data_IF_877106924999
#
_entry.id   IF_877106924999
#
_cell.length_a   1.000
_cell.length_b   1.000
_cell.length_c   1.000
_cell.angle_alpha   90.00
_cell.angle_beta   90.00
_cell.angle_gamma   90.00
#
_symmetry.space_group_name_H-M   'P 1'
#
loop_
_entity.id
_entity.type
_entity.pdbx_description
1 polymer ?
#
# COMPACT_ATOMS: atom_id res chain seq x y z
N UNK A 1 0.25 -21.24 -0.08
CA UNK A 1 -0.13 -21.47 -0.26
C UNK A 1 0.07 -21.12 -0.72
N UNK A 2 0.64 -21.23 -0.23
CA UNK A 2 1.03 -20.99 -0.64
C UNK A 2 0.82 -21.39 -1.46
N UNK A 3 1.39 -21.16 -1.22
CA UNK A 3 1.29 -21.87 -1.87
C UNK A 3 2.10 -22.06 -2.80
N UNK A 4 1.34 -22.12 -2.77
CA UNK A 4 1.97 -22.61 -3.39
C UNK A 4 1.45 -22.74 -4.09
N UNK A 5 1.12 -22.82 -4.08
CA UNK A 5 0.83 -23.05 -4.72
C UNK A 5 1.01 -22.43 -5.70
N UNK A 6 1.77 -22.03 -5.70
CA UNK A 6 2.00 -21.85 -6.39
C UNK A 6 2.87 -22.00 -7.18
N UNK A 7 2.78 -22.07 -7.23
CA UNK A 7 3.90 -22.26 -7.99
C UNK A 7 4.32 -22.42 -9.03
N UNK A 8 4.26 -23.37 -9.33
CA UNK A 8 4.35 -23.79 -10.54
C UNK A 8 4.50 -22.46 -11.25
N UNK A 9 3.99 -22.44 -10.66
CA UNK A 9 3.94 -21.39 -11.78
C UNK A 9 4.46 -20.22 -11.89
N UNK A 10 5.34 -20.31 -11.50
CA UNK A 10 6.27 -19.27 -11.09
C UNK A 10 5.67 -17.86 -12.24
N UNK A 11 5.50 -18.37 -13.63
CA UNK A 11 5.10 -17.04 -14.25
C UNK A 11 3.88 -16.53 -14.12
N UNK A 12 3.17 -17.77 -13.59
CA UNK A 12 1.61 -17.04 -12.78
C UNK A 12 1.85 -15.91 -11.86
N UNK A 13 2.91 -16.02 -10.50
CA UNK A 13 2.96 -15.48 -9.66
C UNK A 13 3.49 -14.24 -10.29
N UNK A 14 4.03 -14.11 -11.11
CA UNK A 14 4.94 -12.78 -11.90
C UNK A 14 3.45 -11.94 -12.63
N UNK A 15 2.67 -12.48 -13.18
CA UNK A 15 1.20 -12.14 -13.51
C UNK A 15 0.43 -11.55 -12.43
N UNK A 16 0.68 -11.62 -11.60
CA UNK A 16 -0.65 -11.26 -10.23
C UNK A 16 -0.45 -10.07 -10.16
N UNK A 17 -1.63 -8.93 -10.14
CA UNK A 17 -1.41 -7.73 -10.25
C UNK A 17 -1.11 -7.47 -8.85
N UNK A 18 -0.36 -6.33 -8.00
CA UNK A 18 -0.17 -6.01 -7.21
C UNK A 18 -0.29 -4.29 -6.78
N UNK A 19 -0.98 -3.86 -5.88
CA UNK A 19 -1.35 -2.86 -5.90
C UNK A 19 -0.81 -1.81 -5.04
N UNK A 20 0.05 -0.55 -4.45
CA UNK A 20 0.62 0.16 -3.95
C UNK A 20 -0.16 0.65 -3.90
N UNK A 21 -0.82 1.27 -2.18
CA UNK A 21 -2.07 1.96 -1.93
C UNK A 21 -1.74 3.08 -0.73
N UNK A 22 -2.33 4.18 -0.65
CA UNK A 22 -2.41 5.39 0.58
C UNK A 22 -2.87 5.07 0.86
N UNK A 23 -3.68 4.87 2.58
CA UNK A 23 -4.79 4.70 3.21
C UNK A 23 -4.45 6.14 4.57
N UNK A 24 -5.61 6.94 4.42
CA UNK A 24 -5.77 7.80 5.88
C UNK A 24 -6.23 7.15 6.90
N UNK A 25 -5.95 7.63 8.39
CA UNK A 25 -7.02 7.27 9.56
C UNK A 25 -7.41 8.80 9.95
N UNK A 26 -8.69 9.11 9.65
CA UNK A 26 -9.29 10.33 9.70
C UNK A 26 -9.21 10.79 11.52
N UNK A 27 -9.01 9.92 12.13
CA UNK A 27 -9.11 9.96 14.02
C UNK A 27 -7.30 10.56 14.24
N UNK A 28 -6.44 10.40 13.86
CA UNK A 28 -5.82 10.43 14.00
C UNK A 28 -4.68 11.45 13.21
N UNK A 29 -4.98 11.27 11.29
CA UNK A 29 -4.59 12.21 10.68
C UNK A 29 -3.35 11.45 10.13
N UNK A 30 -2.74 10.36 10.49
CA UNK A 30 -1.57 10.00 10.03
C UNK A 30 -2.17 8.83 8.65
N UNK A 31 -1.46 8.70 7.52
CA UNK A 31 -1.49 7.71 6.55
C UNK A 31 -0.44 6.36 6.46
N UNK A 32 -1.28 5.51 5.78
CA UNK A 32 -0.79 4.20 5.59
C UNK A 32 -0.24 4.29 4.55
N UNK A 33 1.03 3.55 4.20
CA UNK A 33 1.22 3.47 2.95
C UNK A 33 1.56 1.80 2.18
N UNK A 34 1.02 1.00 1.69
CA UNK A 34 1.05 -0.59 1.39
C UNK A 34 0.78 -1.13 0.45
N UNK A 35 1.09 -2.06 0.12
CA UNK A 35 0.54 -3.27 -0.89
C UNK A 35 -0.39 -4.11 -0.67
N UNK A 36 -1.02 -4.11 -1.91
CA UNK A 36 -2.20 -5.29 -1.36
C UNK A 36 -2.69 -5.45 -3.11
N UNK A 37 -3.52 -7.19 -2.98
CA UNK A 37 -3.68 -7.55 -4.38
C UNK A 37 -5.13 -6.58 -4.55
N UNK A 38 -5.78 -6.68 -3.10
CA UNK A 38 -7.16 -5.70 -3.29
C UNK A 38 -7.12 -4.78 -2.18
N UNK A 39 -6.82 -3.35 -2.18
CA UNK A 39 -7.21 -2.07 -1.64
C UNK A 39 -8.12 -1.82 -1.04
N UNK A 40 -9.31 -2.42 -2.32
CA UNK A 40 -10.59 -2.24 -1.37
C UNK A 40 -11.09 -3.14 -0.27
N UNK A 41 -10.51 -4.56 -0.37
CA UNK A 41 -10.99 -5.47 0.59
C UNK A 41 -10.05 -5.03 1.82
N UNK A 42 -8.37 -4.77 1.55
CA UNK A 42 -7.55 -4.33 2.71
C UNK A 42 -8.60 -3.33 3.87
N UNK A 43 -9.05 -2.13 2.68
CA UNK A 43 -9.51 -1.32 3.59
C UNK A 43 -10.74 -1.76 4.27
N UNK A 44 -11.29 -3.20 3.68
CA UNK A 44 -12.31 -3.08 4.80
C UNK A 44 -12.06 -3.59 5.94
N UNK A 45 -10.95 -4.58 5.97
CA UNK A 45 -10.55 -5.00 6.40
C UNK A 45 -10.26 -4.55 7.80
N UNK A 46 -9.31 -3.24 7.58
CA UNK A 46 -9.06 -2.50 8.43
C UNK A 46 -9.68 -1.55 9.12
N UNK A 47 -11.10 -1.38 8.52
CA UNK A 47 -12.35 -0.72 8.98
C UNK A 47 -12.99 -1.55 9.91
N UNK A 48 -12.47 -2.38 10.22
CA UNK A 48 -13.28 -3.98 11.24
C UNK A 48 -13.07 -3.20 12.10
N UNK A 49 -11.89 -2.74 12.44
CA UNK A 49 -10.87 -2.39 13.78
C UNK A 49 -11.00 -0.74 14.17
N UNK A 50 -10.96 -0.10 12.76
CA UNK A 50 -10.86 1.02 13.05
C UNK A 50 -11.51 1.77 11.89
N UNK A 51 -12.89 2.10 11.73
CA UNK A 51 -13.33 2.39 11.03
C UNK A 51 -13.55 3.63 10.68
N UNK A 52 -12.19 4.64 10.95
CA UNK A 52 -12.19 6.33 10.04
C UNK A 52 -10.80 5.95 9.54
N UNK A 53 -10.42 4.56 8.84
CA UNK A 53 -9.72 4.48 8.13
C UNK A 53 -10.23 4.03 6.51
N UNK A 54 -9.98 5.59 5.15
CA UNK A 54 -10.35 5.16 4.27
C UNK A 54 -9.22 5.53 3.37
N UNK A 55 -9.50 4.44 2.17
CA UNK A 55 -8.65 4.51 1.00
C UNK A 55 -8.48 5.59 0.07
N UNK A 56 -7.67 6.22 -0.27
CA UNK A 56 -7.54 7.45 -0.83
C UNK A 56 -6.46 7.25 -2.20
N UNK A 57 -6.17 6.66 -2.06
CA UNK A 57 -4.89 6.18 -3.86
C UNK A 57 -4.64 4.96 -3.73
N UNK A 58 -4.55 4.48 -4.74
CA UNK A 58 -4.28 3.27 -5.16
C UNK A 58 -3.95 3.05 -6.81
N UNK A 59 -2.53 2.42 -6.82
CA UNK A 59 -2.44 2.02 -8.55
C UNK A 59 -1.61 0.67 -9.03
N UNK A 60 -2.32 -0.36 -9.78
CA UNK A 60 -2.06 -1.53 -10.07
C UNK A 60 -0.88 -1.68 -10.92
N UNK A 61 0.47 -2.40 -10.32
CA UNK A 61 1.51 -2.54 -10.88
C UNK A 61 1.86 -3.88 -11.63
N UNK A 62 2.49 -4.41 -12.91
CA UNK A 62 2.37 -5.55 -13.29
C UNK A 62 2.41 -7.06 -12.69
N UNK A 63 3.98 -6.45 -11.44
CA UNK A 63 4.07 -7.41 -10.77
C UNK A 63 3.86 -7.15 -9.15
N UNK A 64 4.65 -8.46 -8.33
CA UNK A 64 4.63 -7.78 -6.75
C UNK A 64 5.80 -7.51 -6.66
N UNK A 65 6.47 -7.98 -7.27
CA UNK A 65 8.12 -7.37 -7.41
C UNK A 65 8.10 -5.81 -7.27
N UNK A 66 7.72 -5.20 -8.70
CA UNK A 66 7.74 -4.09 -8.73
C UNK A 66 6.97 -2.93 -7.23
N UNK A 67 6.04 -3.84 -7.18
CA UNK A 67 4.98 -3.15 -6.24
C UNK A 67 6.04 -3.04 -5.20
N UNK A 68 6.41 -3.68 -4.82
CA UNK A 68 7.09 -3.84 -3.41
C UNK A 68 8.52 -3.24 -3.67
N UNK A 69 8.74 -2.96 -4.45
CA UNK A 69 10.38 -1.98 -4.66
C UNK A 69 9.38 -0.28 -4.41
N UNK A 70 8.77 -0.14 -5.22
CA UNK A 70 8.17 1.03 -5.02
C UNK A 70 7.31 1.53 -3.55
N UNK A 71 6.76 0.30 -2.37
CA UNK A 71 6.58 0.63 -1.68
C UNK A 71 7.90 0.64 -0.36
N UNK A 72 9.03 0.34 -0.96
CA UNK A 72 10.27 0.41 -0.19
C UNK A 72 10.43 1.14 -0.54
N UNK A 73 10.98 1.97 -1.43
CA UNK A 73 10.87 3.29 -1.92
C UNK A 73 10.71 4.14 -1.19
N UNK A 74 8.58 4.01 -1.10
CA UNK A 74 8.34 5.35 -0.26
C UNK A 74 8.65 5.36 1.01
N UNK A 75 8.58 4.20 1.72
CA UNK A 75 9.21 3.91 3.39
C UNK A 75 10.11 4.43 3.14
N UNK A 76 11.20 4.50 2.65
CA UNK A 76 12.33 5.20 2.92
C UNK A 76 12.77 6.51 2.65
N UNK A 77 12.25 7.03 2.11
CA UNK A 77 12.06 8.70 1.08
C UNK A 77 11.02 9.18 2.69
N UNK A 78 10.16 8.48 2.96
CA UNK A 78 9.35 9.25 4.48
C UNK A 78 9.58 8.95 5.42
N UNK A 79 10.71 7.94 5.69
CA UNK A 79 11.53 7.62 7.15
C UNK A 79 11.06 8.16 8.58
N UNK A 80 11.90 9.44 7.73
CA UNK A 80 11.60 10.68 9.14
C UNK A 80 10.43 11.11 9.76
N UNK A 81 9.78 10.63 8.87
CA UNK A 81 8.16 10.84 9.29
C UNK A 81 7.28 9.31 9.73
N UNK A 82 8.19 8.42 9.91
CA UNK A 82 7.55 6.71 10.21
C UNK A 82 7.07 6.84 11.71
N UNK A 83 5.61 6.34 11.81
CA UNK A 83 5.36 6.79 13.26
C UNK A 83 5.70 4.99 13.55
N UNK A 84 5.04 4.30 13.12
CA UNK A 84 5.32 3.12 13.22
C UNK A 84 4.27 1.77 12.45
N UNK A 85 5.16 0.51 11.87
CA UNK A 85 4.51 -0.19 11.17
C UNK A 85 4.59 0.13 9.69
N UNK A 86 3.27 0.50 8.90
CA UNK A 86 3.42 1.22 7.26
C UNK A 86 2.87 2.19 7.79
N UNK A 87 2.96 2.94 9.37
CA UNK A 87 1.88 4.51 9.36
C UNK A 87 3.23 5.73 9.56
N UNK A 88 2.54 6.62 9.10
CA UNK A 88 2.99 8.14 8.65
C UNK A 88 2.16 9.39 8.99
N UNK A 89 3.29 9.87 9.81
CA UNK A 89 2.94 11.45 9.51
C UNK A 89 3.32 12.47 8.62
N UNK A 90 2.29 12.33 7.21
CA UNK A 90 2.79 12.82 6.02
C UNK A 90 1.80 14.43 5.81
N UNK A 91 2.81 15.67 5.35
CA UNK A 91 1.83 16.40 5.22
C UNK A 91 1.34 16.41 4.16
N UNK A 92 -0.02 17.35 3.69
CA UNK A 92 -0.29 17.55 2.10
C UNK A 92 0.44 17.49 1.48
N UNK A 93 0.99 18.31 1.15
CA UNK A 93 2.35 18.03 0.02
C UNK A 93 2.77 16.97 -0.43
N UNK A 94 3.60 16.06 0.87
CA UNK A 94 3.57 14.88 0.91
C UNK A 94 2.70 13.83 0.40
N UNK A 95 1.61 13.91 0.69
CA UNK A 95 0.24 13.07 0.24
C UNK A 95 0.02 13.40 -1.54
N UNK A 96 0.20 14.63 -1.72
CA UNK A 96 -0.05 15.12 -2.89
C UNK A 96 0.94 14.44 -3.99
N UNK A 97 2.35 14.56 -3.45
CA UNK A 97 3.40 13.68 -4.32
C UNK A 97 3.04 12.11 -4.56
N UNK A 98 2.85 11.73 -3.29
CA UNK A 98 2.58 10.17 -3.37
C UNK A 98 1.87 9.99 -4.28
N UNK A 99 0.26 10.86 -4.20
CA UNK A 99 -0.93 10.38 -5.20
C UNK A 99 -0.17 11.01 -6.73
N UNK A 100 -0.02 11.53 -7.04
CA UNK A 100 1.11 11.70 -8.03
C UNK A 100 2.26 10.72 -8.67
N UNK A 101 3.02 10.13 -7.51
CA UNK A 101 3.70 9.10 -8.01
C UNK A 101 2.65 7.70 -8.32
N UNK A 102 1.82 7.60 -7.80
CA UNK A 102 1.19 6.48 -7.91
C UNK A 102 0.62 6.05 -9.14
N UNK A 103 0.94 6.54 -10.29
CA UNK A 103 0.10 6.26 -11.74
C UNK A 103 1.29 5.57 -12.97
#
# INVERSE_FOLDING_TARGET
IEDIKDTAVSNTVEKDPCFVYLMHDEANGFYKIGMSNNPVYREGTLQSEKPTIKLIASHRYPTRKFASALETALHNLYSNLHIRGEWYRLSEDDVSDIIEGLK
#
